data_IF_906834021409
#
_entry.id   IF_906834021409
#
_cell.length_a   1.000
_cell.length_b   1.000
_cell.length_c   1.000
_cell.angle_alpha   90.00
_cell.angle_beta   90.00
_cell.angle_gamma   90.00
#
_symmetry.space_group_name_H-M   'P 1'
#
loop_
_entity.id
_entity.type
_entity.pdbx_description
1 polymer ?
#
# COMPACT_ATOMS: atom_id res chain seq x y z
N UNK A 1 -0.68 -5.62 -0.09
CA UNK A 1 0.25 -5.22 -1.47
C UNK A 1 0.75 -3.61 -0.33
N UNK A 2 -0.40 -2.96 -0.85
CA UNK A 2 -0.31 -1.36 -0.80
C UNK A 2 0.40 -0.73 0.70
N UNK A 3 -0.55 -1.41 1.53
CA UNK A 3 0.50 -0.98 3.08
C UNK A 3 2.02 -1.63 3.83
N UNK A 4 2.27 -2.40 2.63
CA UNK A 4 3.37 -3.14 2.54
C UNK A 4 4.52 -1.83 1.78
N UNK A 5 3.96 -2.12 0.70
CA UNK A 5 5.09 -0.66 -0.25
C UNK A 5 4.52 1.05 0.58
N UNK A 6 3.75 1.35 1.21
CA UNK A 6 3.98 2.66 1.70
C UNK A 6 4.85 2.73 3.15
N UNK A 7 4.69 0.75 3.78
CA UNK A 7 5.88 1.10 5.25
C UNK A 7 7.39 1.12 4.12
N UNK A 8 7.17 0.74 3.03
CA UNK A 8 8.77 0.47 2.38
C UNK A 8 8.97 1.56 1.77
N UNK A 9 8.21 2.62 1.24
CA UNK A 9 8.46 3.84 0.52
C UNK A 9 7.56 5.19 0.99
N UNK A 10 6.89 5.11 1.30
CA UNK A 10 6.16 5.98 2.26
C UNK A 10 6.73 6.56 3.31
N UNK A 11 5.68 7.36 3.99
CA UNK A 11 6.05 8.69 5.23
C UNK A 11 4.22 8.48 6.06
N UNK A 12 4.80 8.77 7.33
CA UNK A 12 3.70 9.13 7.93
C UNK A 12 3.21 10.15 8.21
N UNK A 13 2.39 10.90 7.95
CA UNK A 13 1.59 12.14 8.21
C UNK A 13 0.86 11.88 9.27
N UNK A 14 0.53 13.10 10.10
CA UNK A 14 -0.77 13.62 11.17
C UNK A 14 -1.81 13.08 10.24
N UNK A 15 -2.77 11.85 11.21
CA UNK A 15 -4.26 11.89 10.73
C UNK A 15 -4.96 12.55 11.33
N UNK A 16 -6.11 12.89 11.12
CA UNK A 16 -7.48 13.75 11.43
C UNK A 16 -7.60 12.98 12.80
N UNK A 17 -7.49 11.87 13.07
CA UNK A 17 -8.36 11.39 14.57
C UNK A 17 -7.26 11.19 15.68
N UNK A 18 -6.17 11.60 14.89
CA UNK A 18 -4.69 11.30 16.08
C UNK A 18 -4.21 10.07 15.41
N UNK A 19 -4.57 9.94 15.31
CA UNK A 19 -3.92 8.11 14.21
C UNK A 19 -2.90 8.73 13.04
N UNK A 20 -2.17 8.73 13.14
CA UNK A 20 -1.09 8.67 12.10
C UNK A 20 -1.41 7.71 10.66
N UNK A 21 -1.82 8.87 9.36
CA UNK A 21 -1.94 7.93 8.14
C UNK A 21 -0.76 7.89 7.50
N UNK A 22 -0.65 6.71 6.21
CA UNK A 22 0.53 6.43 5.70
C UNK A 22 0.46 7.39 3.99
N UNK A 23 1.13 7.96 3.90
CA UNK A 23 1.29 8.13 2.18
C UNK A 23 2.47 7.85 1.65
N UNK A 24 1.75 7.43 0.16
CA UNK A 24 3.28 6.44 -0.93
C UNK A 24 3.42 7.69 -1.91
N UNK A 25 4.19 8.22 -1.87
CA UNK A 25 4.96 8.93 -3.16
C UNK A 25 4.95 8.23 -4.59
N UNK A 26 4.31 8.66 -5.65
CA UNK A 26 4.87 7.30 -7.02
C UNK A 26 6.04 7.78 -7.46
N UNK A 27 6.85 8.91 -6.99
CA UNK A 27 8.25 8.60 -7.49
C UNK A 27 8.86 7.48 -6.13
N UNK A 28 8.76 7.75 -5.39
CA UNK A 28 9.54 7.05 -4.41
C UNK A 28 8.63 5.49 -4.71
N UNK A 29 7.68 4.71 -5.19
CA UNK A 29 7.21 3.72 -5.37
C UNK A 29 8.12 3.48 -6.51
N UNK A 30 8.13 4.11 -7.69
CA UNK A 30 8.99 4.17 -8.91
C UNK A 30 10.32 3.76 -8.67
N UNK A 31 10.55 4.32 -7.65
CA UNK A 31 12.58 4.37 -7.68
C UNK A 31 12.90 2.73 -6.78
N UNK A 32 11.84 2.79 -6.03
CA UNK A 32 11.82 1.40 -5.66
C UNK A 32 11.54 0.07 -6.57
N UNK A 33 10.67 0.31 -7.17
CA UNK A 33 10.74 -0.96 -8.26
C UNK A 33 11.89 -1.57 -8.91
N UNK A 34 12.86 -1.17 -9.38
CA UNK A 34 13.65 -1.69 -9.86
C UNK A 34 14.84 -1.69 -9.06
N UNK A 35 14.60 -1.49 -7.60
CA UNK A 35 15.55 -2.06 -6.38
C UNK A 35 14.69 -3.73 -5.94
N UNK A 36 13.74 -3.54 -5.73
CA UNK A 36 12.39 -4.64 -5.73
C UNK A 36 13.08 -5.83 -6.12
N UNK A 37 13.02 -5.88 -8.18
CA UNK A 37 13.28 -6.23 -8.85
C UNK A 37 14.19 -6.98 -8.74
N UNK A 38 15.24 -6.57 -8.06
CA UNK A 38 17.23 -6.97 -8.02
C UNK A 38 17.08 -8.19 -6.78
N UNK A 39 16.30 -7.92 -6.08
CA UNK A 39 16.48 -8.53 -4.22
C UNK A 39 15.40 -9.69 -4.99
N UNK A 40 16.25 -11.17 -4.14
CA UNK A 40 15.68 -12.26 -4.60
C UNK A 40 14.44 -12.59 -3.86
N UNK A 41 13.71 -13.13 -3.54
CA UNK A 41 12.29 -13.46 -3.10
C UNK A 41 12.48 -13.19 -1.59
N UNK A 42 13.05 -14.50 -1.15
CA UNK A 42 13.37 -14.81 0.53
C UNK A 42 14.01 -13.32 0.98
N UNK A 43 15.17 -12.68 0.74
CA UNK A 43 15.72 -11.65 0.85
C UNK A 43 14.52 -10.78 1.59
N UNK A 44 13.35 -10.73 0.45
CA UNK A 44 12.30 -9.29 0.37
C UNK A 44 12.14 -9.48 1.60
N UNK A 45 11.79 -10.73 2.91
CA UNK A 45 11.24 -10.13 4.14
C UNK A 45 11.95 -9.28 5.26
N UNK A 46 13.26 -8.97 4.98
CA UNK A 46 14.15 -8.17 5.80
C UNK A 46 13.77 -6.35 5.63
N UNK A 47 12.69 -6.59 4.20
CA UNK A 47 12.31 -4.37 4.16
C UNK A 47 11.37 -4.78 4.67
N UNK A 48 10.95 -3.60 5.66
CA UNK A 48 9.93 -3.06 5.87
C UNK A 48 8.75 -2.80 5.44
N UNK A 49 7.56 -3.93 6.29
CA UNK A 49 6.85 -4.14 6.02
C UNK A 49 6.50 -4.87 4.73
N UNK A 50 6.97 -6.07 4.46
CA UNK A 50 7.10 -7.40 3.55
C UNK A 50 7.53 -8.35 4.49
N UNK A 51 6.14 -9.13 3.60
CA UNK A 51 5.88 -10.43 4.95
C UNK A 51 6.39 -11.43 3.79
N UNK A 52 6.59 -13.14 4.43
CA UNK A 52 7.52 -13.78 3.41
C UNK A 52 6.02 -14.19 2.60
N UNK A 53 4.75 -14.71 3.03
CA UNK A 53 3.58 -14.49 2.06
C UNK A 53 3.54 -13.41 1.13
N UNK A 54 4.00 -12.44 0.70
CA UNK A 54 4.06 -11.56 0.01
C UNK A 54 5.29 -11.14 -0.93
N UNK A 55 6.81 -12.01 -0.48
CA UNK A 55 7.92 -11.90 -1.38
C UNK A 55 7.69 -11.95 -3.06
N UNK A 56 7.15 -12.57 -3.53
CA UNK A 56 6.59 -13.55 -4.73
C UNK A 56 6.03 -12.25 -5.10
N UNK A 57 4.85 -11.49 -5.17
CA UNK A 57 3.80 -10.61 -5.52
C UNK A 57 4.18 -8.95 -5.18
N UNK A 58 5.11 -9.07 -4.59
CA UNK A 58 5.05 -7.60 -4.00
C UNK A 58 5.75 -6.60 -5.07
N UNK A 59 6.85 -7.28 -6.14
CA UNK A 59 7.17 -6.58 -7.20
C UNK A 59 5.70 -6.43 -8.18
N UNK A 60 5.28 -7.12 -8.66
CA UNK A 60 4.07 -7.33 -9.63
C UNK A 60 3.31 -6.01 -8.65
N UNK A 61 2.86 -5.57 -7.84
CA UNK A 61 2.16 -5.26 -7.14
C UNK A 61 2.54 -3.52 -7.09
N UNK A 62 3.98 -3.74 -6.72
CA UNK A 62 4.72 -2.60 -7.06
C UNK A 62 4.38 -1.21 -8.18
N UNK A 63 4.69 -2.27 -9.31
CA UNK A 63 4.42 -1.84 -10.78
C UNK A 63 2.85 -1.82 -11.29
N UNK A 64 2.09 -2.37 -10.49
CA UNK A 64 0.44 -2.37 -10.79
C UNK A 64 0.35 -1.04 -10.08
N UNK A 65 0.26 -0.77 -8.77
CA UNK A 65 0.33 0.45 -7.92
C UNK A 65 0.52 1.81 -8.58
N UNK A 66 2.05 1.54 -8.94
CA UNK A 66 2.04 2.92 -9.87
C UNK A 66 1.93 3.35 -11.22
N UNK A 67 1.22 2.03 -11.53
CA UNK A 67 0.73 2.00 -13.24
C UNK A 67 -0.56 2.61 -12.79
N UNK A 68 -1.12 2.35 -11.75
CA UNK A 68 -3.03 2.95 -11.37
C UNK A 68 -2.69 4.36 -11.07
N UNK A 69 -1.55 4.33 -10.00
CA UNK A 69 -0.96 6.30 -9.98
C UNK A 69 -1.24 6.82 -11.00
N UNK A 70 -0.11 6.77 -12.40
CA UNK A 70 0.12 7.34 -13.30
C UNK A 70 -0.75 7.34 -14.05
N UNK A 71 -2.05 6.00 -14.58
CA UNK A 71 -3.30 6.25 -14.98
C UNK A 71 -3.98 7.58 -14.72
N UNK A 72 -4.37 7.77 -13.17
CA UNK A 72 -4.92 8.56 -12.14
C UNK A 72 -4.68 9.88 -12.34
N UNK A 73 -3.35 10.08 -12.90
CA UNK A 73 -2.76 11.56 -12.62
C UNK A 73 -2.55 11.82 -11.38
N UNK A 74 -2.03 10.97 -10.18
CA UNK A 74 -2.29 11.10 -8.99
C UNK A 74 -0.48 11.10 -8.42
N UNK A 75 0.06 12.32 -7.92
CA UNK A 75 1.19 11.91 -7.47
C UNK A 75 1.46 11.59 -6.00
N UNK A 76 0.48 11.34 -5.40
CA UNK A 76 0.43 10.41 -3.94
C UNK A 76 -0.41 9.10 -3.71
N UNK A 77 -0.74 8.80 -3.07
CA UNK A 77 -1.69 8.29 -2.67
C UNK A 77 -1.29 7.55 -1.21
N UNK A 78 -2.72 8.11 -0.71
CA UNK A 78 -2.72 7.88 0.86
C UNK A 78 -2.94 6.48 1.52
N UNK A 79 -3.06 5.63 2.11
CA UNK A 79 -3.06 4.16 2.49
C UNK A 79 -4.20 4.27 3.38
N UNK A 80 -5.55 3.64 2.79
CA UNK A 80 -6.34 3.33 3.64
C UNK A 80 -6.35 2.68 4.79
N UNK A 81 -6.77 2.72 6.08
CA UNK A 81 -6.42 2.08 6.84
C UNK A 81 -7.81 0.74 6.98
N UNK A 82 -8.30 0.72 6.29
CA UNK A 82 -9.66 0.04 6.29
C UNK A 82 -9.54 -1.06 4.69
N UNK A 83 -10.23 -2.35 4.35
CA UNK A 83 -10.39 -2.88 3.18
C UNK A 83 -11.97 -3.37 3.22
N UNK A 84 -11.88 -4.50 1.99
CA UNK A 84 -12.90 -5.06 2.04
C UNK A 84 -13.70 -5.61 3.55
N UNK A 85 -13.25 -6.38 4.06
CA UNK A 85 -13.69 -5.98 5.59
C UNK A 85 -14.51 -5.59 5.87
N UNK A 86 -14.09 -4.20 6.65
CA UNK A 86 -14.61 -3.36 6.88
C UNK A 86 -15.43 -2.66 6.23
N UNK A 87 -15.43 -2.60 4.54
CA UNK A 87 -16.18 -2.36 3.59
C UNK A 87 -17.59 -3.34 3.60
N UNK A 88 -17.28 -3.99 3.77
CA UNK A 88 -18.16 -5.28 4.14
C UNK A 88 -19.96 -4.78 5.55
N UNK A 89 -19.13 -5.03 6.26
CA UNK A 89 -19.72 -4.87 7.84
C UNK A 89 -20.45 -3.49 7.72
N UNK A 90 -19.72 -2.02 7.17
CA UNK A 90 -20.62 -1.01 6.98
C UNK A 90 -21.92 -1.18 6.02
N UNK A 91 -21.65 -1.56 4.95
CA UNK A 91 -22.72 -2.17 4.14
C UNK A 91 -23.75 -2.72 5.03
N UNK A 92 -23.52 -3.82 5.79
CA UNK A 92 -23.98 -4.96 6.69
C UNK A 92 -24.90 -3.71 7.75
N UNK A 93 -24.23 -2.80 8.28
CA UNK A 93 -25.26 -2.18 9.55
C UNK A 93 -25.76 -1.16 9.08
N UNK A 94 -25.45 0.08 7.41
CA UNK A 94 -26.42 0.80 6.80
C UNK A 94 -27.35 -0.11 6.36
N UNK A 95 -27.78 -1.01 5.90
CA UNK A 95 -28.80 -2.50 5.61
C UNK A 95 -29.79 -2.91 7.36
N UNK A 96 -29.24 -2.71 8.10
CA UNK A 96 -30.04 -3.24 9.47
C UNK A 96 -30.48 -1.47 10.03
N UNK A 97 -30.67 -0.14 9.45
CA UNK A 97 -30.64 0.65 9.79
C UNK A 97 -32.20 1.08 8.97
N UNK A 98 -32.68 0.23 7.69
CA UNK A 98 -33.98 0.21 7.06
C UNK A 98 -34.96 -0.74 7.56
#
# INVERSE_FOLDING_TARGET
AIRSLAKLAGYPVPGWSGIDRMVLPRRELKDWIPRLARIPADAREALPGITADRTFQIVAAAVVVERAMKAMDVEELEVSPWALREGVLLRYIESLEY
#
